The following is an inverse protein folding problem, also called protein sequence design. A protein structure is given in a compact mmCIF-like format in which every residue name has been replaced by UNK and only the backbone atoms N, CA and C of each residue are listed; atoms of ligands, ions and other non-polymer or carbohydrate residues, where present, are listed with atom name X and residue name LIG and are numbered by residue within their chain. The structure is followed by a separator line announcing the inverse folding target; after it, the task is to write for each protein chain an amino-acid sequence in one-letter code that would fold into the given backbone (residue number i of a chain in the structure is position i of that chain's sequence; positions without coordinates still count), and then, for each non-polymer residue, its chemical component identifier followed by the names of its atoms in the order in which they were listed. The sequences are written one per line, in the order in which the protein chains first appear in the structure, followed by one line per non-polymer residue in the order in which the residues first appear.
data_IF_880740932632
#
_entry.id   IF_880740932632
#
_cell.length_a   1.000
_cell.length_b   1.000
_cell.length_c   1.000
_cell.angle_alpha   90.00
_cell.angle_beta   90.00
_cell.angle_gamma   90.00
#
_symmetry.space_group_name_H-M   'P 1'
#
loop_
_entity.id
_entity.type
_entity.pdbx_description
1 polymer ?
#
# COMPACT_ATOMS: atom_id res chain seq x y z
N UNK A 1 -19.49 17.08 -7.91
CA UNK A 1 -19.02 15.43 -7.08
C UNK A 1 -19.44 15.15 -5.99
N UNK A 2 -19.71 14.02 -6.34
CA UNK A 2 -20.61 12.75 -5.20
C UNK A 2 -19.59 13.16 -3.80
N UNK A 3 -19.79 13.17 -2.68
CA UNK A 3 -18.51 12.69 -1.56
C UNK A 3 -17.70 11.72 -1.87
N UNK A 4 -18.26 10.50 -2.18
CA UNK A 4 -17.16 9.49 -1.89
C UNK A 4 -16.51 9.59 -3.27
N UNK A 5 -16.50 10.34 -4.42
CA UNK A 5 -15.26 10.71 -5.32
C UNK A 5 -14.04 11.35 -4.44
N UNK A 6 -14.53 12.68 -4.20
CA UNK A 6 -13.47 13.39 -3.63
C UNK A 6 -12.62 13.06 -2.66
N UNK A 7 -13.42 11.80 -1.65
CA UNK A 7 -12.88 11.00 -0.50
C UNK A 7 -11.89 10.29 -1.20
N UNK A 8 -12.52 9.39 -2.53
CA UNK A 8 -11.82 8.65 -2.94
C UNK A 8 -9.96 8.73 -3.62
N UNK A 9 -10.02 10.42 -4.40
CA UNK A 9 -9.31 10.91 -4.36
C UNK A 9 -8.19 12.12 -3.42
N UNK A 10 -8.80 12.26 -2.20
CA UNK A 10 -7.54 12.37 -1.20
C UNK A 10 -6.99 11.55 -1.02
N UNK A 11 -7.52 10.27 -0.97
CA UNK A 11 -6.43 8.84 -0.96
C UNK A 11 -5.39 8.70 -1.88
N UNK A 12 -5.91 8.82 -3.03
CA UNK A 12 -5.17 8.65 -4.05
C UNK A 12 -4.07 9.36 -4.13
N UNK A 13 -4.03 10.70 -3.56
CA UNK A 13 -3.38 12.29 -3.94
C UNK A 13 -2.37 11.44 -2.95
N UNK A 14 -2.51 10.89 -2.02
CA UNK A 14 -1.63 10.73 -0.51
C UNK A 14 -0.56 8.82 -1.21
N UNK A 15 -0.77 8.49 -1.94
CA UNK A 15 -0.06 7.36 -2.27
C UNK A 15 1.39 7.25 -2.15
N UNK A 16 2.10 8.13 -2.61
CA UNK A 16 3.16 8.18 -2.10
C UNK A 16 3.36 8.42 -0.81
N UNK A 17 2.46 8.89 0.41
CA UNK A 17 2.81 8.39 2.13
C UNK A 17 2.25 6.80 2.46
N UNK A 18 1.25 6.71 1.54
CA UNK A 18 0.90 5.51 1.80
C UNK A 18 1.78 4.01 1.59
N UNK A 19 2.54 4.31 0.08
CA UNK A 19 3.66 3.27 -0.05
C UNK A 19 4.83 3.50 0.74
N UNK A 20 5.03 4.78 1.76
CA UNK A 20 5.89 4.43 2.29
C UNK A 20 5.89 3.95 4.26
N UNK A 21 4.56 4.18 4.30
CA UNK A 21 4.12 3.57 5.51
C UNK A 21 3.83 1.91 4.99
N UNK A 22 3.22 1.46 4.08
CA UNK A 22 3.86 -0.04 3.60
C UNK A 22 5.32 -0.37 3.83
N UNK A 23 5.72 0.29 3.11
CA UNK A 23 7.49 0.02 2.79
C UNK A 23 8.48 -0.04 4.21
N UNK A 24 7.75 0.44 5.12
CA UNK A 24 8.28 0.70 6.88
C UNK A 24 7.40 -0.93 7.13
N UNK A 25 6.66 -0.98 7.28
CA UNK A 25 5.59 -2.17 7.59
C UNK A 25 6.36 -3.40 7.26
N UNK A 26 6.70 -3.68 5.96
CA UNK A 26 7.12 -4.71 5.03
C UNK A 26 8.70 -4.71 5.61
N UNK A 27 9.31 -3.64 5.96
CA UNK A 27 10.54 -3.61 6.62
C UNK A 27 10.82 -4.55 7.98
N UNK A 28 9.93 -3.77 8.55
CA UNK A 28 9.32 -4.38 9.99
C UNK A 28 9.19 -5.87 9.99
N UNK A 29 8.85 -6.34 9.32
CA UNK A 29 7.99 -7.92 9.12
C UNK A 29 9.18 -8.73 8.05
N UNK A 30 9.38 -8.38 7.05
CA UNK A 30 10.43 -9.14 6.19
C UNK A 30 11.90 -8.75 6.43
N UNK A 31 12.26 -7.78 7.12
CA UNK A 31 13.67 -7.24 7.46
C UNK A 31 14.16 -6.27 5.72
N UNK A 32 15.31 -6.96 5.43
CA UNK A 32 15.91 -6.32 3.95
C UNK A 32 14.61 -6.41 2.50
N UNK A 33 14.12 -4.97 2.20
CA UNK A 33 12.79 -5.20 1.25
C UNK A 33 13.37 -4.17 0.61
N UNK A 34 12.95 -4.37 -1.10
CA UNK A 34 12.68 -3.48 -2.00
C UNK A 34 11.42 -3.29 -1.96
N UNK A 35 10.68 -1.86 -2.13
CA UNK A 35 9.35 -1.58 -2.58
C UNK A 35 8.95 -0.91 -3.90
N UNK A 36 8.36 -0.89 -4.46
CA UNK A 36 8.13 0.08 -5.48
C UNK A 36 6.72 -0.40 -5.63
N UNK A 37 6.07 1.22 -6.44
CA UNK A 37 4.89 1.25 -6.30
C UNK A 37 4.35 1.08 -8.21
N UNK A 38 3.50 0.22 -8.45
CA UNK A 38 3.60 -0.37 -9.88
C UNK A 38 1.94 0.19 -10.30
N UNK A 39 2.07 -0.19 -11.82
CA UNK A 39 0.59 0.42 -12.43
C UNK A 39 0.11 1.50 -12.41
N UNK A 40 -1.48 2.11 -12.71
CA UNK A 40 -2.23 3.08 -13.04
C UNK A 40 -1.68 4.33 -12.42
N UNK A 41 -1.30 4.09 -10.84
CA UNK A 41 -0.41 5.34 -10.09
C UNK A 41 0.77 5.62 -10.26
N UNK A 42 1.86 4.66 -10.09
CA UNK A 42 2.72 4.76 -10.77
C UNK A 42 3.07 5.29 -12.23
N UNK A 43 2.29 5.20 -13.78
CA UNK A 43 2.32 5.44 -14.88
C UNK A 43 1.77 7.29 -14.92
N UNK A 44 1.31 7.81 -13.87
CA UNK A 44 0.11 8.78 -13.51
C UNK A 44 -1.12 9.04 -14.47
N UNK A 45 -1.47 7.59 -14.76
CA UNK A 45 -2.95 7.21 -14.90
C UNK A 45 -3.92 7.05 -14.18
N UNK A 46 -3.98 7.81 -13.23
CA UNK A 46 -5.10 7.61 -11.83
C UNK A 46 -6.60 7.84 -12.45
N UNK A 47 -7.28 7.14 -11.75
CA UNK A 47 -8.01 7.51 -11.90
C UNK A 47 -9.26 6.97 -10.64
N UNK A 48 -10.57 7.12 -10.59
CA UNK A 48 -11.24 7.19 -9.02
C UNK A 48 -11.42 5.79 -8.45
N UNK A 49 -11.25 4.72 -9.41
CA UNK A 49 -11.59 3.49 -9.18
C UNK A 49 -10.12 2.99 -9.16
N UNK A 50 -9.03 3.55 -9.37
CA UNK A 50 -7.92 3.01 -9.20
C UNK A 50 -7.19 2.76 -7.53
N UNK A 51 -6.57 1.85 -7.76
CA UNK A 51 -6.23 1.16 -6.24
C UNK A 51 -4.18 2.08 -6.65
N UNK A 52 -3.64 1.32 -5.48
CA UNK A 52 -2.09 1.73 -4.62
C UNK A 52 -1.66 0.36 -5.07
N UNK A 53 -1.01 -0.34 -6.41
CA UNK A 53 -0.64 -0.95 -6.05
C UNK A 53 1.00 -1.25 -6.31
N UNK A 54 1.34 -2.15 -5.02
CA UNK A 54 2.78 -2.16 -4.41
C UNK A 54 3.15 -3.23 -4.54
N UNK A 55 4.42 -3.65 -4.66
CA UNK A 55 5.47 -4.53 -5.25
C UNK A 55 6.52 -4.70 -4.16
N UNK A 56 6.33 -5.66 -3.30
CA UNK A 56 7.54 -5.87 -2.36
C UNK A 56 8.39 -7.22 -2.85
N UNK A 57 9.94 -6.98 -3.10
CA UNK A 57 10.71 -7.39 -2.60
C UNK A 57 11.70 -8.12 -2.14
N UNK A 58 11.83 -9.28 -1.46
CA UNK A 58 12.26 -9.53 -0.54
C UNK A 58 13.12 -11.17 -0.25
N UNK A 59 14.47 -11.74 0.37
CA UNK A 59 14.73 -12.99 -0.18
C UNK A 59 14.52 -13.89 -0.05
N UNK A 60 13.52 -13.70 1.75
CA UNK A 60 12.76 -14.94 2.32
C UNK A 60 11.42 -14.64 2.56
N UNK A 61 10.37 -15.42 1.82
CA UNK A 61 8.91 -14.85 1.64
C UNK A 61 8.64 -15.93 2.29
N UNK A 62 7.55 -16.34 3.21
CA UNK A 62 6.65 -16.97 4.34
C UNK A 62 5.87 -17.52 2.82
N UNK A 63 5.85 -18.89 2.96
CA UNK A 63 5.27 -19.93 1.90
C UNK A 63 3.41 -19.45 2.25
N UNK A 64 3.27 -18.93 3.14
CA UNK A 64 1.53 -18.32 3.76
C UNK A 64 1.89 -16.61 3.06
N UNK A 65 1.74 -16.67 1.64
CA UNK A 65 1.98 -15.29 1.49
C UNK A 65 0.61 -14.47 1.56
N UNK A 66 -0.75 -15.24 1.92
CA UNK A 66 -2.00 -14.30 2.23
C UNK A 66 -1.92 -13.82 3.98
N UNK A 67 -1.62 -14.52 4.88
CA UNK A 67 -0.83 -14.56 6.05
C UNK A 67 0.05 -12.95 6.28
N UNK A 68 1.10 -13.19 4.92
CA UNK A 68 2.01 -11.97 5.27
C UNK A 68 1.13 -10.68 4.64
N UNK A 69 0.31 -10.96 3.85
CA UNK A 69 -0.28 -9.49 3.55
C UNK A 69 -1.13 -8.92 4.45
N UNK A 70 -1.84 -9.83 4.73
CA UNK A 70 -2.34 -9.13 6.00
C UNK A 70 -1.53 -8.51 7.70
N UNK A 71 -0.07 -9.46 7.99
CA UNK A 71 0.49 -8.81 8.92
C UNK A 71 1.36 -7.68 8.66
N UNK A 72 1.43 -7.54 7.01
CA UNK A 72 2.24 -6.56 6.65
C UNK A 72 0.60 -4.56 6.90
N UNK A 73 0.02 -5.42 6.25
CA UNK A 73 -1.46 -4.12 6.39
C UNK A 73 -1.34 -3.75 7.80
N UNK A 74 -1.84 -5.07 8.99
CA UNK A 74 -1.85 -4.62 10.07
C UNK A 74 -0.89 -3.57 11.01
N UNK A 75 0.35 -4.17 10.25
CA UNK A 75 1.92 -3.36 10.92
C UNK A 75 1.85 -1.96 10.47
N UNK A 76 1.12 -1.74 8.87
CA UNK A 76 1.02 -0.24 8.47
C UNK A 76 -0.01 0.35 8.74
N UNK A 77 -1.26 0.14 9.49
CA UNK A 77 -2.50 0.53 9.81
C UNK A 77 -1.64 0.99 11.66
N UNK A 78 -1.30 -0.32 12.40
CA UNK A 78 -1.12 0.20 13.83
C UNK A 78 0.18 1.18 14.18
N UNK A 79 1.38 1.01 13.77
CA UNK A 79 2.42 1.52 13.63
C UNK A 79 2.75 2.90 12.64
N UNK A 80 1.99 2.74 11.76
CA UNK A 80 2.41 3.83 10.55
C UNK A 80 1.25 4.40 10.19
N UNK A 81 0.37 4.62 10.58
CA UNK A 81 -1.30 5.02 10.74
C UNK A 81 -1.75 5.07 9.31
N UNK A 82 -1.60 4.25 8.45
CA UNK A 82 -2.19 3.66 7.28
C UNK A 82 -3.62 3.62 7.50
N UNK A 83 -4.48 4.42 6.95
CA UNK A 83 -5.83 5.05 6.99
C UNK A 83 -6.43 3.32 6.68
N UNK A 84 -7.23 2.52 7.42
CA UNK A 84 -7.69 1.09 7.33
C UNK A 84 -8.39 0.92 5.84
N UNK A 85 -8.92 2.09 5.13
CA UNK A 85 -9.73 2.30 3.79
C UNK A 85 -8.94 2.96 2.68
N UNK A 86 -7.26 2.65 3.36
CA UNK A 86 -6.65 2.88 1.98
C UNK A 86 -6.92 2.04 0.62
N UNK A 87 -6.64 2.76 -0.28
CA UNK A 87 -6.98 1.56 -1.62
C UNK A 87 -5.55 0.83 -1.63
N UNK A 88 -5.22 0.27 -1.12
CA UNK A 88 -3.56 -0.36 -0.89
C UNK A 88 -3.84 -1.88 -1.65
N UNK A 89 -3.04 -2.20 -2.63
CA UNK A 89 -3.40 -3.70 -3.07
C UNK A 89 -1.59 -3.86 -2.80
N UNK A 90 -0.93 -5.25 -2.37
CA UNK A 90 0.19 -5.74 -2.33
C UNK A 90 -0.04 -6.96 -2.84
#
# INVERSE_FOLDING_TARGET
MLNWVRYRFEHLRRWREYALKVAKAARDVLGDVRVYVVGGVAEGRTTVLSDIDILIVAENIPRDKKRLYVEILERAIDAYELPWDAPVEL
#
